data_IF_931520006367
#
_entry.id   IF_931520006367
#
_cell.length_a   1.000
_cell.length_b   1.000
_cell.length_c   1.000
_cell.angle_alpha   90.00
_cell.angle_beta   90.00
_cell.angle_gamma   90.00
#
_symmetry.space_group_name_H-M   'P 1'
#
loop_
_entity.id
_entity.type
_entity.pdbx_description
1 polymer ?
#
# COMPACT_ATOMS: atom_id res chain seq x y z
N UNK A 1 -34.89 63.68 -10.21
CA UNK A 1 -35.34 62.78 -11.15
C UNK A 1 -34.78 61.51 -10.31
N UNK A 2 -35.36 60.85 -9.86
CA UNK A 2 -35.84 59.84 -9.05
C UNK A 2 -35.42 58.37 -9.56
N UNK A 3 -33.84 58.36 -9.21
CA UNK A 3 -33.39 57.06 -9.70
C UNK A 3 -34.49 55.71 -9.20
N UNK A 4 -35.53 55.09 -10.05
CA UNK A 4 -36.05 53.85 -9.49
C UNK A 4 -34.64 52.62 -9.77
N UNK A 5 -34.86 52.49 -7.76
CA UNK A 5 -34.04 51.16 -7.75
C UNK A 5 -34.95 49.78 -8.61
N UNK A 6 -34.15 49.30 -9.68
CA UNK A 6 -34.84 48.27 -10.47
C UNK A 6 -33.92 47.10 -8.96
N UNK A 7 -34.99 46.61 -8.51
CA UNK A 7 -34.87 44.70 -8.16
C UNK A 7 -34.22 44.05 -8.59
N UNK A 8 -33.24 43.34 -8.48
CA UNK A 8 -32.71 42.25 -9.09
C UNK A 8 -33.88 41.21 -9.62
N UNK A 9 -34.44 40.51 -10.78
CA UNK A 9 -34.94 39.20 -10.94
C UNK A 9 -35.27 38.07 -9.79
N UNK A 10 -36.12 37.71 -9.14
CA UNK A 10 -35.34 36.55 -8.06
C UNK A 10 -34.78 36.05 -8.34
N UNK A 11 -34.83 35.09 -10.13
CA UNK A 11 -34.04 34.22 -10.67
C UNK A 11 -32.39 34.54 -10.37
N UNK A 12 -32.11 35.74 -10.59
CA UNK A 12 -31.02 36.85 -10.55
C UNK A 12 -30.25 36.30 -9.31
N UNK A 13 -31.23 35.92 -8.05
CA UNK A 13 -30.52 36.08 -6.70
C UNK A 13 -30.31 34.84 -6.21
N UNK A 14 -31.30 33.76 -6.46
CA UNK A 14 -31.26 32.47 -6.76
C UNK A 14 -29.57 32.31 -7.35
N UNK A 15 -29.80 31.84 -8.57
CA UNK A 15 -28.26 31.62 -9.45
C UNK A 15 -27.22 32.00 -8.63
N UNK A 16 -27.09 33.92 -7.93
CA UNK A 16 -26.33 34.00 -7.14
C UNK A 16 -25.61 33.15 -6.05
N UNK A 17 -26.60 33.10 -4.97
CA UNK A 17 -26.80 32.30 -3.90
C UNK A 17 -26.41 30.50 -4.53
N UNK A 18 -26.43 30.54 -5.87
CA UNK A 18 -26.33 28.93 -5.76
C UNK A 18 -24.69 28.60 -6.36
N UNK A 19 -24.46 29.91 -7.17
CA UNK A 19 -23.10 30.26 -7.44
C UNK A 19 -21.58 30.62 -6.11
N UNK A 20 -22.15 31.24 -5.28
CA UNK A 20 -21.73 31.35 -4.12
C UNK A 20 -21.41 30.30 -3.26
N UNK A 21 -22.91 29.55 -3.18
CA UNK A 21 -22.33 28.16 -2.21
C UNK A 21 -21.47 27.27 -2.92
N UNK A 22 -21.80 26.59 -4.25
CA UNK A 22 -20.87 26.30 -5.21
C UNK A 22 -19.51 26.70 -4.82
N UNK A 23 -19.30 27.93 -5.08
CA UNK A 23 -17.69 28.35 -4.71
C UNK A 23 -17.31 28.50 -3.37
N UNK A 24 -17.73 28.43 -2.05
CA UNK A 24 -17.88 28.05 -0.67
C UNK A 24 -17.52 27.06 -0.87
N UNK A 25 -18.27 25.67 -1.37
CA UNK A 25 -18.10 24.30 -0.94
C UNK A 25 -16.94 24.18 -1.71
N UNK A 26 -16.47 24.51 -2.89
CA UNK A 26 -15.16 24.25 -3.50
C UNK A 26 -14.09 24.58 -2.85
N UNK A 27 -14.12 25.97 -2.13
CA UNK A 27 -13.06 26.45 -1.58
C UNK A 27 -12.53 25.29 0.25
N UNK A 28 -13.68 25.51 0.97
CA UNK A 28 -13.67 24.32 2.03
C UNK A 28 -13.25 23.06 1.53
N UNK A 29 -13.74 22.57 0.61
CA UNK A 29 -12.70 20.95 0.06
C UNK A 29 -11.93 21.24 0.16
N UNK A 30 -11.38 22.53 -0.98
CA UNK A 30 -9.76 22.52 -0.91
C UNK A 30 -8.95 22.81 0.48
N UNK A 31 -9.38 22.76 1.67
CA UNK A 31 -9.01 23.08 2.76
C UNK A 31 -8.53 21.79 3.91
N UNK A 32 -9.55 21.11 2.93
CA UNK A 32 -10.08 19.80 3.89
C UNK A 32 -8.60 18.97 3.57
N UNK A 33 -7.62 18.38 4.82
CA UNK A 33 -6.76 17.28 4.44
C UNK A 33 -7.19 16.23 5.13
N UNK A 34 -6.82 15.48 3.61
CA UNK A 34 -7.12 13.75 3.95
C UNK A 34 -6.63 13.24 5.10
N UNK A 35 -7.43 12.91 6.06
CA UNK A 35 -7.35 12.52 6.92
C UNK A 35 -6.52 10.99 6.33
N UNK A 36 -5.29 10.92 7.15
CA UNK A 36 -4.74 9.26 6.90
C UNK A 36 -4.98 8.19 7.74
N UNK A 37 -5.08 6.94 7.67
CA UNK A 37 -5.32 5.70 8.25
C UNK A 37 -4.29 6.01 9.61
N UNK A 38 -4.91 5.58 10.39
CA UNK A 38 -4.26 5.67 11.85
C UNK A 38 -3.37 4.49 12.08
N UNK A 39 -2.40 4.43 10.89
CA UNK A 39 -1.30 3.49 11.08
C UNK A 39 -0.47 4.11 11.65
N UNK A 40 0.80 3.46 12.19
CA UNK A 40 1.59 4.23 13.23
C UNK A 40 2.97 3.06 12.54
N UNK A 41 4.59 3.98 12.58
CA UNK A 41 5.61 2.70 12.06
C UNK A 41 6.03 1.70 13.12
N UNK A 42 5.77 0.86 12.40
CA UNK A 42 6.41 -0.52 13.52
C UNK A 42 7.79 -0.01 13.76
N UNK A 43 8.05 -0.66 15.07
CA UNK A 43 8.99 -0.51 16.10
C UNK A 43 9.99 -1.84 15.66
N UNK A 44 11.04 -1.11 14.70
CA UNK A 44 12.03 -2.78 14.37
C UNK A 44 11.98 -3.53 15.53
N UNK A 45 11.74 -4.89 15.48
CA UNK A 45 12.44 -5.59 16.41
C UNK A 45 12.70 -7.10 16.04
N UNK A 46 13.19 -7.16 15.10
CA UNK A 46 13.72 -7.99 13.91
C UNK A 46 14.40 -9.31 15.00
N UNK A 47 13.73 -10.42 14.66
CA UNK A 47 14.08 -11.93 15.31
C UNK A 47 14.08 -12.68 14.97
N UNK A 48 14.80 -14.07 14.57
CA UNK A 48 14.62 -14.87 13.34
C UNK A 48 13.77 -16.08 13.93
N UNK A 49 12.88 -16.22 13.13
CA UNK A 49 11.51 -17.09 13.41
C UNK A 49 11.28 -18.45 13.32
N UNK A 50 12.59 -19.34 12.16
CA UNK A 50 12.67 -20.56 12.35
C UNK A 50 12.32 -21.22 11.26
N UNK A 51 11.65 -22.68 11.41
CA UNK A 51 10.72 -22.74 10.83
C UNK A 51 9.13 -22.57 10.84
N UNK A 52 8.97 -21.85 11.77
CA UNK A 52 7.47 -21.33 11.94
C UNK A 52 6.40 -20.60 10.75
N UNK A 53 5.18 -20.99 10.52
CA UNK A 53 4.70 -20.10 9.98
C UNK A 53 4.34 -19.12 11.09
N UNK A 54 4.20 -17.71 10.54
CA UNK A 54 4.23 -16.33 10.61
C UNK A 54 3.05 -15.82 10.19
N UNK A 55 2.25 -15.05 11.36
CA UNK A 55 1.11 -14.44 10.89
C UNK A 55 -0.38 -15.00 10.58
N UNK A 56 -1.03 -14.25 10.34
CA UNK A 56 -0.97 -12.83 10.01
C UNK A 56 -0.39 -12.10 10.49
N UNK A 57 0.47 -11.22 10.50
CA UNK A 57 0.95 -10.03 10.93
C UNK A 57 0.82 -8.42 10.30
N UNK A 58 0.56 -7.41 11.09
CA UNK A 58 0.59 -6.20 10.02
C UNK A 58 2.29 -5.27 10.70
N UNK A 59 2.42 -4.37 9.36
CA UNK A 59 3.76 -3.91 9.40
C UNK A 59 3.73 -2.63 8.98
N UNK A 60 4.16 -1.51 9.04
CA UNK A 60 3.92 -0.46 8.91
C UNK A 60 5.30 0.52 8.57
N UNK A 61 5.82 0.82 7.40
CA UNK A 61 7.11 1.27 7.13
C UNK A 61 7.61 2.62 6.37
N UNK A 62 8.76 3.67 6.93
CA UNK A 62 8.44 4.50 6.19
C UNK A 62 9.50 3.83 4.81
N UNK A 63 8.83 4.29 3.68
CA UNK A 63 9.46 3.81 2.10
C UNK A 63 9.48 5.21 1.35
N UNK A 64 9.41 6.70 2.32
CA UNK A 64 9.78 7.92 1.60
C UNK A 64 10.57 8.16 0.61
N UNK A 65 12.06 7.60 1.40
CA UNK A 65 12.91 7.99 0.43
C UNK A 65 12.61 7.74 -0.88
N UNK A 66 13.40 8.50 -2.28
CA UNK A 66 13.52 8.67 -3.38
C UNK A 66 14.70 7.52 -4.18
N UNK A 67 15.69 7.55 -3.34
CA UNK A 67 16.98 6.67 -3.70
C UNK A 67 17.04 5.78 -2.90
N UNK A 68 16.73 5.48 -1.81
CA UNK A 68 17.13 3.99 -0.84
C UNK A 68 15.40 3.11 -0.33
N UNK A 69 16.04 2.19 -0.53
CA UNK A 69 15.04 0.78 -0.46
C UNK A 69 15.14 0.62 1.05
N UNK A 70 13.94 0.02 1.20
CA UNK A 70 13.98 -0.01 2.56
C UNK A 70 13.62 -1.22 2.57
N UNK A 71 13.82 -2.34 3.54
CA UNK A 71 14.34 -3.66 3.19
C UNK A 71 13.85 -4.59 4.04
N UNK A 72 12.75 -5.33 4.13
CA UNK A 72 12.35 -6.05 5.28
C UNK A 72 12.34 -8.09 4.63
N UNK A 73 12.45 -8.22 5.76
CA UNK A 73 13.05 -9.98 5.80
C UNK A 73 11.83 -10.71 6.80
N UNK A 74 11.28 -11.04 6.16
CA UNK A 74 10.30 -12.59 6.48
C UNK A 74 10.65 -13.37 7.46
N UNK A 75 11.71 -13.75 7.22
CA UNK A 75 12.71 -14.38 8.53
C UNK A 75 12.88 -13.76 9.67
N UNK A 76 12.86 -12.57 9.91
CA UNK A 76 12.78 -11.78 10.90
C UNK A 76 12.00 -10.74 11.76
N UNK A 77 10.82 -11.14 10.83
CA UNK A 77 9.60 -10.58 10.53
C UNK A 77 9.83 -8.92 11.14
N UNK A 78 10.83 -7.91 10.38
CA UNK A 78 10.81 -6.77 10.65
C UNK A 78 12.38 -6.26 9.51
N UNK A 79 12.24 -4.88 9.41
CA UNK A 79 13.27 -4.17 8.85
C UNK A 79 14.31 -4.56 8.77
N UNK A 80 15.50 -4.38 7.72
CA UNK A 80 16.85 -4.75 8.22
C UNK A 80 17.80 -3.40 7.26
N UNK A 81 19.03 -3.36 7.79
CA UNK A 81 19.92 -2.37 7.13
C UNK A 81 20.84 -2.78 6.43
N UNK A 82 21.23 -4.59 7.07
CA UNK A 82 22.33 -5.56 6.35
C UNK A 82 21.98 -6.67 6.15
N UNK A 83 22.50 -7.38 5.79
CA UNK A 83 22.40 -8.56 5.28
C UNK A 83 21.08 -9.08 4.36
N UNK A 84 20.51 -9.94 4.38
CA UNK A 84 19.88 -11.12 3.44
C UNK A 84 18.51 -10.13 3.75
N UNK A 85 17.73 -9.38 3.07
CA UNK A 85 16.60 -9.23 2.56
C UNK A 85 15.33 -10.31 1.91
N UNK A 86 14.11 -9.86 1.99
CA UNK A 86 12.97 -10.88 1.00
C UNK A 86 12.53 -9.59 0.14
N UNK A 87 11.67 -8.90 0.63
CA UNK A 87 10.94 -7.59 -0.23
C UNK A 87 11.72 -6.09 0.07
N UNK A 88 11.83 -5.06 -0.53
CA UNK A 88 11.81 -4.25 -0.13
C UNK A 88 11.03 -2.95 -1.16
N UNK A 89 10.89 -1.42 0.06
CA UNK A 89 10.05 -0.48 -0.66
C UNK A 89 11.05 0.71 -0.82
N UNK A 90 10.18 1.41 -2.31
CA UNK A 90 10.56 2.63 -2.19
C UNK A 90 9.77 3.55 -2.94
N UNK A 91 9.27 4.65 -2.48
CA UNK A 91 7.87 5.32 -2.51
C UNK A 91 6.55 4.15 -2.89
N UNK A 92 5.90 3.75 -3.61
CA UNK A 92 4.87 2.48 -4.20
C UNK A 92 5.69 1.60 -4.55
N UNK A 93 6.80 1.54 -5.11
CA UNK A 93 7.15 0.17 -5.52
C UNK A 93 7.35 -0.64 -4.56
N UNK A 94 7.29 -2.03 -5.16
CA UNK A 94 7.70 -2.96 -4.13
C UNK A 94 8.53 -4.04 -5.33
N UNK A 95 9.58 -4.53 -4.63
CA UNK A 95 10.29 -5.09 -5.23
C UNK A 95 11.05 -6.57 -4.62
N UNK A 96 11.51 -7.63 -5.05
CA UNK A 96 11.92 -8.64 -4.17
C UNK A 96 13.78 -8.66 -3.88
N UNK A 97 14.28 -9.35 -3.45
CA UNK A 97 15.71 -9.61 -3.38
C UNK A 97 15.83 -10.55 -4.77
N UNK A 98 17.24 -10.43 -4.99
CA UNK A 98 17.25 -10.96 -6.04
C UNK A 98 17.35 -12.64 -6.30
N UNK A 99 16.57 -13.11 -7.21
CA UNK A 99 16.23 -14.70 -7.10
C UNK A 99 14.97 -14.62 -6.80
N UNK A 100 14.49 -14.05 -5.84
CA UNK A 100 12.87 -13.78 -5.42
C UNK A 100 12.24 -13.69 -7.03
N UNK A 101 10.39 -13.58 -6.64
CA UNK A 101 9.22 -13.12 -7.64
C UNK A 101 8.12 -13.09 -6.60
N UNK A 102 7.08 -12.47 -7.26
CA UNK A 102 5.79 -11.95 -7.05
C UNK A 102 5.03 -12.20 -7.90
N UNK A 103 4.14 -12.89 -7.63
CA UNK A 103 2.36 -13.35 -8.11
C UNK A 103 1.45 -12.72 -7.53
N UNK A 104 0.44 -11.49 -8.55
CA UNK A 104 -0.38 -11.64 -8.09
C UNK A 104 -1.71 -12.59 -8.12
N UNK A 105 -2.32 -12.36 -6.91
CA UNK A 105 -3.40 -13.61 -6.66
C UNK A 105 -5.00 -12.81 -6.85
N UNK A 106 -5.07 -11.42 -6.94
CA UNK A 106 -5.99 -10.62 -7.04
C UNK A 106 -6.57 -10.15 -5.65
N UNK A 107 -8.03 -9.51 -5.51
CA UNK A 107 -9.04 -9.00 -4.98
C UNK A 107 -9.68 -9.94 -4.14
N UNK A 108 -8.81 -11.37 -3.19
CA UNK A 108 -9.17 -12.05 -2.80
C UNK A 108 -9.15 -11.85 -1.52
N UNK A 109 -10.02 -12.73 -0.80
CA UNK A 109 -9.64 -12.53 1.20
C UNK A 109 -8.37 -12.76 1.42
N UNK A 110 -7.36 -12.25 2.47
CA UNK A 110 -6.25 -12.76 2.69
C UNK A 110 -6.12 -14.14 3.24
N UNK A 111 -6.97 -14.31 4.13
CA UNK A 111 -7.48 -15.57 4.87
C UNK A 111 -8.05 -16.61 3.72
N UNK A 112 -8.31 -16.40 2.97
CA UNK A 112 -8.54 -17.28 1.95
C UNK A 112 -7.31 -18.12 1.03
N UNK A 113 -6.61 -17.13 0.81
CA UNK A 113 -5.63 -17.86 0.67
C UNK A 113 -4.75 -18.80 1.90
N UNK A 114 -4.55 -19.94 1.48
CA UNK A 114 -4.17 -20.95 2.50
C UNK A 114 -2.58 -21.58 1.76
N UNK A 115 -2.67 -21.80 0.21
CA UNK A 115 -1.63 -22.34 -0.24
C UNK A 115 -1.63 -21.63 -1.58
N UNK A 116 -0.09 -20.77 -2.00
CA UNK A 116 0.58 -20.72 -2.48
C UNK A 116 0.43 -21.18 -4.13
N UNK A 117 0.55 -20.14 -5.37
CA UNK A 117 1.12 -21.18 -6.47
C UNK A 117 2.33 -21.72 -6.43
N UNK A 118 2.48 -22.88 -7.42
CA UNK A 118 4.10 -23.45 -7.68
C UNK A 118 4.89 -22.38 -8.54
N UNK A 119 4.03 -21.96 -10.00
CA UNK A 119 4.47 -21.06 -10.69
C UNK A 119 3.64 -19.66 -10.69
N UNK A 120 4.34 -18.84 -12.13
CA UNK A 120 3.47 -17.68 -12.01
C UNK A 120 4.19 -16.09 -11.03
N UNK A 121 5.57 -16.69 -10.39
CA UNK A 121 6.42 -15.78 -9.42
C UNK A 121 7.53 -15.01 -11.11
N UNK A 122 6.96 -13.84 -10.94
CA UNK A 122 7.65 -13.01 -11.36
C UNK A 122 8.99 -12.20 -10.96
N UNK A 123 10.29 -12.25 -11.64
CA UNK A 123 11.21 -11.53 -11.01
C UNK A 123 11.59 -9.65 -11.67
N UNK A 124 12.58 -9.26 -10.45
CA UNK A 124 12.56 -8.05 -11.09
C UNK A 124 12.90 -7.87 -12.34
N UNK A 125 12.53 -6.75 -13.05
CA UNK A 125 13.18 -5.94 -13.87
C UNK A 125 13.73 -4.48 -14.35
N UNK A 126 14.37 -3.98 -14.77
CA UNK A 126 15.26 -3.20 -14.30
C UNK A 126 15.27 -2.07 -15.86
N UNK A 127 13.64 -0.96 -15.96
CA UNK A 127 14.24 0.25 -16.89
C UNK A 127 12.81 1.00 -16.85
N UNK A 128 12.79 2.67 -16.65
CA UNK A 128 14.22 2.98 -16.11
C UNK A 128 14.41 3.34 -14.51
N UNK A 129 13.72 2.47 -14.20
CA UNK A 129 13.91 1.72 -12.78
C UNK A 129 13.74 0.14 -12.59
N UNK A 130 14.19 -0.17 -11.06
CA UNK A 130 14.24 -1.18 -10.55
C UNK A 130 12.47 -1.32 -10.53
N UNK A 131 11.75 -2.42 -10.72
CA UNK A 131 10.21 -2.75 -10.50
C UNK A 131 10.15 -4.30 -10.65
N UNK A 132 9.08 -4.59 -9.98
CA UNK A 132 8.80 -6.38 -10.15
C UNK A 132 7.05 -5.90 -10.71
N UNK A 133 7.01 -6.82 -12.30
CA UNK A 133 5.93 -6.46 -12.89
C UNK A 133 4.81 -7.35 -12.31
N UNK A 134 5.16 -8.91 -11.14
CA UNK A 134 4.25 -9.45 -10.42
C UNK A 134 3.52 -8.52 -9.43
N UNK A 135 3.63 -7.17 -9.09
CA UNK A 135 3.05 -6.49 -8.05
C UNK A 135 2.39 -5.72 -8.98
N UNK A 136 2.53 -4.83 -9.89
CA UNK A 136 1.85 -4.14 -10.94
C UNK A 136 1.51 -2.38 -9.99
N UNK A 137 0.48 -2.29 -10.41
CA UNK A 137 -0.49 -0.79 -10.16
C UNK A 137 -1.11 -1.94 -8.99
N UNK A 138 -0.28 -1.56 -7.62
CA UNK A 138 -1.20 -1.97 -6.98
C UNK A 138 -2.18 -1.14 -5.94
N UNK A 139 -2.20 0.05 -6.44
CA UNK A 139 -3.10 0.93 -6.10
C UNK A 139 -3.86 1.86 -7.23
N UNK A 140 -5.09 2.42 -6.55
CA UNK A 140 -5.80 3.32 -7.50
C UNK A 140 -5.44 4.67 -7.39
N UNK A 141 -5.80 5.34 -8.15
CA UNK A 141 -4.92 6.88 -8.40
C UNK A 141 -6.25 8.11 -8.94
N UNK A 142 -6.78 8.12 -7.65
CA UNK A 142 -7.74 9.64 -7.84
C UNK A 142 -7.20 10.49 -8.68
N UNK A 143 -7.86 10.89 -9.40
CA UNK A 143 -7.55 12.51 -10.34
C UNK A 143 -7.83 13.51 -9.50
N UNK A 144 -8.89 13.21 -8.95
CA UNK A 144 -9.34 14.41 -8.15
C UNK A 144 -9.13 14.92 -6.56
N UNK A 145 -8.62 13.98 -5.88
CA UNK A 145 -7.46 13.97 -4.50
C UNK A 145 -6.29 13.63 -4.87
N UNK A 146 -5.48 13.44 -5.82
CA UNK A 146 -4.18 12.87 -6.07
C UNK A 146 -3.79 11.71 -5.23
N UNK A 147 -4.77 10.97 -4.77
CA UNK A 147 -4.36 9.84 -3.52
C UNK A 147 -4.40 8.36 -4.28
N UNK A 148 -3.57 8.01 -3.59
CA UNK A 148 -3.32 6.16 -3.80
C UNK A 148 -4.07 5.45 -2.36
N UNK A 149 -4.71 4.67 -3.40
CA UNK A 149 -5.74 3.54 -2.47
C UNK A 149 -5.52 2.26 -2.92
N UNK A 150 -5.32 1.46 -1.74
CA UNK A 150 -4.94 0.23 -1.67
C UNK A 150 -5.99 -0.67 -2.69
N UNK A 151 -5.65 -1.31 -3.81
CA UNK A 151 -6.79 -2.30 -4.09
C UNK A 151 -7.12 -3.65 -3.48
N UNK A 152 -5.92 -3.66 -2.32
CA UNK A 152 -6.34 -5.08 -1.88
C UNK A 152 -6.26 -6.34 -2.42
N UNK A 153 -5.12 -6.28 -3.51
CA UNK A 153 -5.05 -7.58 -3.54
C UNK A 153 -4.13 -8.35 -2.88
N UNK A 154 -4.17 -9.62 -2.55
CA UNK A 154 -3.50 -10.67 -2.18
C UNK A 154 -1.97 -10.66 -3.49
N UNK A 155 -0.57 -11.02 -3.00
CA UNK A 155 0.49 -11.29 -3.26
C UNK A 155 0.84 -12.10 -3.01
N UNK A 156 1.40 -13.44 -3.87
CA UNK A 156 2.17 -14.04 -3.05
C UNK A 156 3.76 -13.79 -3.60
N UNK A 157 4.52 -14.34 -2.51
CA UNK A 157 5.90 -13.72 -2.38
C UNK A 157 6.85 -15.32 -2.32
N UNK A 158 7.65 -15.23 -3.57
CA UNK A 158 8.73 -16.45 -3.79
C UNK A 158 10.21 -15.85 -2.88
N UNK A 159 10.43 -16.14 -2.12
CA UNK A 159 11.94 -15.49 -1.20
C UNK A 159 13.19 -15.75 -1.98
N UNK A 160 14.34 -14.87 -2.10
CA UNK A 160 15.62 -15.68 -2.70
C UNK A 160 15.95 -17.08 -2.58
N UNK A 161 15.75 -17.32 -0.78
CA UNK A 161 15.63 -18.81 -0.60
C UNK A 161 14.60 -19.74 -0.23
N UNK A 162 14.07 -19.74 -1.40
CA UNK A 162 13.24 -20.49 -1.69
C UNK A 162 11.51 -20.97 -0.92
N UNK A 163 11.66 -19.67 0.32
CA UNK A 163 10.60 -19.67 1.05
C UNK A 163 9.28 -18.90 0.29
N UNK A 164 8.21 -19.29 1.03
CA UNK A 164 7.30 -18.57 0.48
C UNK A 164 6.48 -17.66 1.54
N UNK A 165 6.16 -16.28 1.66
CA UNK A 165 4.94 -15.78 2.05
C UNK A 165 3.55 -15.30 1.10
N UNK A 166 2.67 -14.63 1.62
CA UNK A 166 1.71 -14.02 1.30
C UNK A 166 1.62 -12.99 1.80
N UNK A 167 0.96 -11.54 1.16
CA UNK A 167 1.66 -10.25 1.09
C UNK A 167 0.21 -9.56 0.57
N UNK A 168 -0.18 -8.43 1.48
CA UNK A 168 -1.33 -7.52 1.31
C UNK A 168 -1.12 -6.20 1.55
N UNK A 169 -1.15 -4.95 0.82
CA UNK A 169 -0.70 -4.43 0.91
C UNK A 169 -1.92 -3.31 1.27
N UNK A 170 -2.22 -2.29 2.35
CA UNK A 170 -3.36 -2.08 3.08
C UNK A 170 -2.96 -0.63 2.41
N UNK A 171 -2.30 0.16 2.94
CA UNK A 171 -2.14 1.80 3.20
C UNK A 171 -0.84 2.42 2.38
N UNK A 172 -1.15 3.21 1.74
CA UNK A 172 0.14 4.19 1.45
C UNK A 172 0.68 4.89 2.17
N UNK A 173 -0.06 5.44 3.08
CA UNK A 173 -0.51 6.88 3.96
C UNK A 173 -0.30 6.07 5.62
N UNK A 174 0.21 6.20 6.53
CA UNK A 174 -0.08 6.82 7.83
C UNK A 174 0.50 7.99 8.94
N UNK A 175 -0.15 8.10 9.96
CA UNK A 175 -0.16 9.41 10.70
C UNK A 175 0.91 9.76 10.98
N UNK A 176 2.30 9.41 11.07
CA UNK A 176 3.31 10.05 11.94
C UNK A 176 4.31 10.50 10.30
N UNK A 177 4.33 9.38 8.93
CA UNK A 177 5.41 9.66 8.00
C UNK A 177 4.70 10.26 7.13
N UNK A 178 3.34 10.15 6.90
CA UNK A 178 2.35 10.54 6.02
C UNK A 178 2.28 10.04 4.93
N UNK A 179 3.21 10.46 3.81
CA UNK A 179 3.12 10.18 2.12
C UNK A 179 4.45 8.54 2.00
N UNK A 180 3.78 7.95 1.14
CA UNK A 180 4.79 6.78 1.18
C UNK A 180 5.43 6.24 2.41
N UNK A 181 4.40 6.23 3.57
CA UNK A 181 4.39 5.37 4.55
C UNK A 181 3.30 3.83 4.32
N UNK A 182 3.88 3.07 4.00
CA UNK A 182 3.38 1.67 3.35
C UNK A 182 3.07 0.54 5.03
N UNK A 183 1.81 0.84 4.83
CA UNK A 183 1.50 -0.51 5.55
C UNK A 183 0.75 -1.84 4.79
N UNK A 184 1.22 -2.77 5.82
CA UNK A 184 1.13 -4.24 4.67
C UNK A 184 0.41 -5.32 5.62
N UNK A 185 -0.11 -6.16 5.65
CA UNK A 185 0.04 -7.69 6.06
C UNK A 185 0.25 -8.16 5.41
N UNK A 186 1.22 -9.63 6.64
CA UNK A 186 1.78 -11.14 5.40
C UNK A 186 1.30 -12.29 6.60
N UNK A 187 1.66 -12.66 5.83
CA UNK A 187 2.32 -14.41 6.23
C UNK A 187 3.58 -14.98 5.59
N UNK A 188 4.14 -15.61 6.62
CA UNK A 188 5.46 -16.11 6.02
C UNK A 188 5.24 -17.61 6.68
N UNK A 189 5.92 -18.85 5.89
CA UNK A 189 6.19 -19.99 6.05
C UNK A 189 7.59 -20.00 5.73
N UNK A 190 8.35 -20.39 7.15
CA UNK A 190 9.62 -21.11 7.71
C UNK A 190 10.45 -21.91 7.27
N UNK A 191 9.36 -23.28 7.21
CA UNK A 191 9.28 -24.82 7.43
C UNK A 191 9.65 -25.13 6.08
N UNK A 192 9.04 -23.94 4.97
CA UNK A 192 9.45 -23.80 3.82
C UNK A 192 7.90 -24.69 3.09
N UNK A 193 7.77 -24.92 2.18
CA UNK A 193 6.23 -25.59 1.25
C UNK A 193 5.53 -23.84 0.61
N UNK A 194 4.79 -23.99 0.48
CA UNK A 194 3.72 -23.22 -0.38
C UNK A 194 2.59 -22.85 0.57
N UNK A 195 2.03 -23.84 2.05
CA UNK A 195 1.02 -23.05 2.67
C UNK A 195 1.08 -21.92 3.60
N UNK A 196 0.78 -20.92 3.23
CA UNK A 196 1.10 -19.94 4.06
C UNK A 196 -0.26 -19.59 5.27
N UNK A 197 -1.06 -20.60 5.63
CA UNK A 197 -2.17 -20.38 6.86
C UNK A 197 -2.13 -21.63 7.41
N UNK A 198 -2.61 -21.42 9.11
CA UNK A 198 -3.04 -22.82 10.11
C UNK A 198 -3.49 -23.76 9.05
N UNK A 199 -3.15 -25.01 9.56
CA UNK A 199 -4.18 -26.21 9.04
C UNK A 199 -6.13 -25.28 9.80
N UNK A 200 -6.96 -26.27 9.52
CA UNK A 200 -8.39 -25.86 9.80
C UNK A 200 -8.72 -26.44 10.85
N UNK A 201 -9.30 -26.53 11.70
CA UNK A 201 -9.82 -26.84 12.88
C UNK A 201 -10.83 -27.71 12.40
#
# INVERSE_FOLDING_TARGET
MTAGSARPPILVLVMGGAFALLIASLVIGSFTTPEFPPYTPTVPHPAVVGDSLVGPATYTLDASSTDRWRRFDFRRGGVVDSGGWDIAFRRFHLITAPGGGIVDLGAVPFDSVRELPLDGYLGNTNAPDTINPGVGKWYGYSMLSHLLTSKHHVYGVRTSGGRYAKLELLAYYCRDVGTACVTFRYAYQGAGGRRVAPGAR
#
